data_IF_568881217910
#
_entry.id   IF_568881217910
#
_cell.length_a   1.000
_cell.length_b   1.000
_cell.length_c   1.000
_cell.angle_alpha   90.00
_cell.angle_beta   90.00
_cell.angle_gamma   90.00
#
_symmetry.space_group_name_H-M   'P 1'
#
loop_
_entity.id
_entity.type
_entity.pdbx_description
1 polymer ?
#
# COMPACT_ATOMS: atom_id res chain seq x y z
N UNK A 1 7.28 36.06 54.61
CA UNK A 1 6.55 35.80 55.57
C UNK A 1 6.25 34.15 55.23
N UNK A 2 7.38 33.93 55.83
CA UNK A 2 7.27 32.67 57.21
C UNK A 2 6.19 31.61 57.17
N UNK A 3 6.06 30.33 57.30
CA UNK A 3 6.93 29.70 58.24
C UNK A 3 6.15 28.60 58.13
N UNK A 4 7.54 27.40 58.24
CA UNK A 4 7.52 26.39 59.20
C UNK A 4 6.40 25.04 59.97
N UNK A 5 6.83 24.41 59.93
CA UNK A 5 7.54 23.16 60.28
C UNK A 5 6.42 22.10 61.20
N UNK A 6 7.47 20.45 60.55
CA UNK A 6 7.02 19.57 61.41
C UNK A 6 6.18 18.58 61.46
N UNK A 7 6.35 16.99 62.12
CA UNK A 7 7.34 16.09 62.24
C UNK A 7 6.78 15.03 62.92
N UNK A 8 6.84 13.66 62.43
CA UNK A 8 8.11 13.23 62.93
C UNK A 8 6.98 11.93 63.80
N UNK A 9 7.20 10.69 62.84
CA UNK A 9 8.12 9.39 64.01
C UNK A 9 7.50 8.82 64.74
N UNK A 10 7.74 7.56 65.17
CA UNK A 10 8.18 6.36 64.57
C UNK A 10 7.17 5.23 65.43
N UNK A 11 7.53 3.56 65.42
CA UNK A 11 8.75 3.00 65.09
C UNK A 11 8.57 1.55 65.68
N UNK A 12 9.13 0.69 64.91
CA UNK A 12 9.82 -0.71 65.54
C UNK A 12 8.91 -1.65 66.02
N UNK A 13 9.08 -3.09 66.04
CA UNK A 13 10.31 -3.63 65.28
C UNK A 13 9.96 -4.97 65.71
N UNK A 14 10.47 -6.40 65.25
CA UNK A 14 11.02 -7.39 65.79
C UNK A 14 11.07 -8.88 65.13
N UNK A 15 11.42 -9.34 64.38
CA UNK A 15 12.05 -10.92 64.39
C UNK A 15 11.72 -12.16 64.30
N UNK A 16 11.73 -13.23 63.83
CA UNK A 16 13.06 -13.88 63.09
C UNK A 16 12.41 -15.09 63.04
N UNK A 17 13.53 -15.59 62.13
CA UNK A 17 14.43 -16.39 61.85
C UNK A 17 14.37 -17.39 60.44
N UNK A 18 15.47 -17.07 59.74
CA UNK A 18 17.01 -18.19 59.32
C UNK A 18 16.20 -19.52 59.14
N UNK A 19 16.74 -20.20 58.13
CA UNK A 19 17.99 -20.31 57.86
C UNK A 19 18.29 -21.33 56.46
N UNK A 20 19.16 -20.85 55.76
CA UNK A 20 20.34 -21.91 55.03
C UNK A 20 20.07 -22.78 53.77
N UNK A 21 20.74 -22.57 52.40
CA UNK A 21 21.82 -22.60 52.06
C UNK A 21 21.92 -24.30 51.07
N UNK A 22 21.92 -24.78 50.21
CA UNK A 22 22.92 -25.36 49.49
C UNK A 22 22.39 -25.83 47.81
N UNK A 23 23.54 -25.23 46.96
CA UNK A 23 24.02 -26.15 45.54
C UNK A 23 25.01 -26.85 45.65
N UNK A 24 25.45 -27.73 44.87
CA UNK A 24 25.23 -27.75 43.05
C UNK A 24 24.97 -29.26 42.81
N UNK A 25 24.70 -29.44 41.42
CA UNK A 25 25.63 -30.14 40.44
C UNK A 25 25.02 -31.03 39.42
N UNK A 26 24.94 -30.37 38.70
CA UNK A 26 25.22 -31.26 37.08
C UNK A 26 24.04 -32.52 36.77
N UNK A 27 23.43 -32.53 35.17
CA UNK A 27 23.70 -33.31 34.21
C UNK A 27 22.69 -32.86 33.10
N UNK A 28 23.80 -32.89 31.40
CA UNK A 28 23.43 -32.55 30.24
C UNK A 28 22.99 -34.06 29.78
N UNK A 29 22.00 -33.70 28.90
CA UNK A 29 22.91 -34.30 27.57
C UNK A 29 22.41 -33.48 26.05
N UNK A 30 23.43 -33.28 25.23
CA UNK A 30 23.20 -32.82 23.97
C UNK A 30 22.26 -33.50 23.26
N UNK A 31 22.08 -32.95 21.75
CA UNK A 31 21.93 -33.30 20.44
C UNK A 31 21.64 -32.00 20.04
N UNK A 32 22.10 -31.34 19.00
CA UNK A 32 22.85 -31.67 17.78
C UNK A 32 22.38 -30.52 17.02
N UNK A 33 23.78 -30.13 16.05
CA UNK A 33 23.40 -28.99 15.53
C UNK A 33 23.26 -29.01 14.36
N UNK A 34 21.95 -28.35 13.58
CA UNK A 34 22.15 -28.06 12.41
C UNK A 34 21.82 -26.45 11.59
N UNK A 35 23.60 -25.76 11.36
CA UNK A 35 23.39 -24.82 11.16
C UNK A 35 24.22 -25.51 9.60
N UNK A 36 23.09 -24.86 8.76
CA UNK A 36 23.88 -24.89 7.28
C UNK A 36 22.97 -23.29 6.96
N UNK A 37 23.50 -22.72 6.28
CA UNK A 37 24.90 -22.43 5.37
C UNK A 37 24.32 -21.94 3.90
N UNK A 38 24.09 -20.48 4.49
CA UNK A 38 24.22 -19.80 2.83
C UNK A 38 25.58 -19.47 2.13
N UNK A 39 25.68 -20.27 1.09
CA UNK A 39 26.54 -19.66 0.30
C UNK A 39 26.72 -20.79 -0.95
N UNK A 40 26.77 -19.97 -2.36
CA UNK A 40 27.57 -20.27 -3.52
C UNK A 40 26.86 -21.51 -4.17
N UNK A 41 26.48 -21.17 -5.48
CA UNK A 41 27.20 -22.13 -6.68
C UNK A 41 27.30 -20.80 -7.86
N UNK A 42 28.24 -20.14 -8.64
CA UNK A 42 28.59 -19.54 -9.42
C UNK A 42 29.59 -20.21 -10.21
N UNK A 43 29.71 -20.90 -11.09
CA UNK A 43 30.51 -20.78 -12.57
C UNK A 43 31.28 -22.10 -12.33
N UNK A 44 30.80 -23.08 -13.14
CA UNK A 44 32.05 -23.16 -14.31
C UNK A 44 31.37 -24.34 -15.31
N UNK A 45 31.39 -24.47 -16.41
CA UNK A 45 32.37 -24.78 -17.40
C UNK A 45 32.16 -24.52 -19.00
N UNK A 46 32.77 -23.87 -19.34
CA UNK A 46 32.95 -22.96 -21.08
C UNK A 46 33.81 -24.78 -21.60
N UNK A 47 33.00 -25.00 -22.71
CA UNK A 47 34.20 -25.36 -23.93
C UNK A 47 33.27 -25.59 -25.11
N UNK A 48 33.64 -24.88 -25.54
CA UNK A 48 33.84 -25.19 -27.28
C UNK A 48 33.32 -25.16 -27.75
N UNK A 49 32.67 -25.15 -29.42
CA UNK A 49 33.41 -23.81 -30.16
C UNK A 49 32.89 -23.98 -31.39
N UNK A 50 32.53 -23.21 -32.39
CA UNK A 50 32.62 -22.73 -33.88
C UNK A 50 31.48 -22.69 -34.81
N UNK A 51 30.79 -21.73 -34.99
CA UNK A 51 30.15 -21.37 -36.50
C UNK A 51 28.55 -22.02 -36.57
N UNK A 52 27.84 -20.95 -36.86
CA UNK A 52 27.57 -20.22 -38.07
C UNK A 52 26.55 -19.09 -38.13
N UNK A 53 26.05 -17.92 -39.11
CA UNK A 53 25.55 -16.93 -39.16
C UNK A 53 24.35 -17.34 -39.77
N UNK A 54 23.16 -16.65 -39.50
CA UNK A 54 22.51 -15.96 -40.89
C UNK A 54 21.83 -14.71 -40.91
N UNK A 55 21.51 -13.94 -41.74
CA UNK A 55 20.94 -12.76 -41.56
C UNK A 55 20.01 -12.23 -41.56
N UNK A 56 19.15 -11.14 -41.65
CA UNK A 56 18.21 -10.46 -41.63
C UNK A 56 17.27 -9.84 -42.74
N UNK A 57 15.85 -9.91 -42.40
CA UNK A 57 15.09 -9.14 -42.78
C UNK A 57 13.44 -9.97 -43.95
N UNK A 58 12.71 -9.50 -43.25
CA UNK A 58 11.62 -9.00 -44.36
C UNK A 58 10.41 -9.91 -43.79
N UNK A 59 9.55 -9.13 -44.08
CA UNK A 59 7.73 -9.36 -44.60
C UNK A 59 6.65 -9.83 -43.00
N UNK A 60 6.14 -8.63 -43.11
CA UNK A 60 4.86 -8.85 -42.24
C UNK A 60 3.61 -9.74 -42.91
N UNK A 61 2.91 -10.41 -42.44
CA UNK A 61 1.22 -10.28 -42.75
C UNK A 61 0.33 -10.73 -41.66
N UNK A 62 -0.78 -9.64 -41.70
CA UNK A 62 -2.23 -9.65 -41.19
C UNK A 62 -2.61 -10.70 -41.72
N UNK A 63 -3.79 -11.51 -40.54
CA UNK A 63 -5.29 -12.03 -41.43
C UNK A 63 -5.98 -11.94 -39.88
N UNK A 64 -7.18 -10.84 -40.76
CA UNK A 64 -8.41 -10.30 -40.20
C UNK A 64 -8.89 -11.64 -40.23
N UNK A 65 -10.30 -11.74 -39.98
CA UNK A 65 -11.88 -12.65 -40.29
C UNK A 65 -12.74 -11.71 -40.74
N UNK A 66 -13.50 -12.01 -41.98
CA UNK A 66 -14.11 -11.17 -42.54
C UNK A 66 -15.73 -10.75 -42.38
N UNK A 67 -16.59 -10.20 -42.47
CA UNK A 67 -18.19 -9.61 -42.70
C UNK A 67 -18.06 -10.37 -43.60
N UNK A 68 -19.42 -11.04 -43.84
CA UNK A 68 -20.32 -10.63 -45.33
C UNK A 68 -21.93 -10.42 -44.80
N UNK A 69 -21.88 -9.19 -45.67
CA UNK A 69 -23.32 -8.89 -45.94
C UNK A 69 -23.08 -8.31 -47.63
N UNK A 70 -24.65 -8.97 -48.19
CA UNK A 70 -24.77 -8.47 -49.44
C UNK A 70 -25.98 -8.55 -50.06
N UNK A 71 -26.01 -7.26 -50.47
CA UNK A 71 -27.39 -7.11 -51.28
C UNK A 71 -27.20 -7.19 -52.75
N UNK A 72 -28.54 -7.75 -53.45
CA UNK A 72 -29.02 -7.21 -55.16
C UNK A 72 -29.73 -8.06 -55.53
N UNK A 73 -30.48 -7.35 -56.07
CA UNK A 73 -31.17 -6.40 -56.97
C UNK A 73 -32.95 -6.49 -57.52
N UNK A 74 -32.98 -4.95 -58.16
CA UNK A 74 -33.92 -4.87 -59.15
C UNK A 74 -35.57 -5.17 -58.71
N UNK A 75 -36.17 -4.88 -59.36
CA UNK A 75 -36.99 -3.55 -59.64
C UNK A 75 -38.01 -4.54 -60.85
N UNK A 76 -39.67 -4.67 -60.34
CA UNK A 76 -40.16 -4.18 -62.19
C UNK A 76 -41.47 -3.13 -61.14
N UNK A 77 -41.97 -2.26 -62.14
CA UNK A 77 -43.06 -1.57 -62.19
C UNK A 77 -44.76 -1.92 -62.65
N UNK A 78 -45.45 -1.39 -62.13
CA UNK A 78 -46.77 -1.34 -62.40
C UNK A 78 -48.11 -0.65 -61.84
N UNK A 79 -48.55 0.48 -62.33
CA UNK A 79 -49.60 1.37 -61.41
C UNK A 79 -51.03 0.39 -61.46
N UNK A 80 -51.65 0.96 -60.70
CA UNK A 80 -53.62 1.08 -60.66
C UNK A 80 -54.04 1.58 -59.74
N UNK A 81 -55.08 2.85 -59.90
CA UNK A 81 -55.21 3.82 -58.71
C UNK A 81 -56.81 3.06 -58.67
N UNK A 82 -57.59 3.22 -57.27
CA UNK A 82 -58.37 3.92 -57.09
C UNK A 82 -58.89 4.32 -55.26
N UNK A 83 -59.27 5.43 -54.93
CA UNK A 83 -60.07 5.52 -53.66
C UNK A 83 -61.58 5.32 -54.35
N UNK A 84 -62.81 5.46 -53.45
CA UNK A 84 -63.08 6.23 -51.78
C UNK A 84 -63.77 5.79 -51.20
N UNK A 85 -63.73 5.90 -49.62
CA UNK A 85 -65.25 6.68 -48.67
C UNK A 85 -65.73 6.10 -47.68
N UNK A 86 -65.95 6.70 -46.84
CA UNK A 86 -67.17 6.00 -46.22
C UNK A 86 -66.68 5.40 -44.65
N UNK A 87 -67.11 5.46 -43.50
CA UNK A 87 -67.86 6.47 -42.65
C UNK A 87 -67.22 6.86 -41.04
N UNK A 88 -67.57 7.49 -40.09
CA UNK A 88 -67.86 8.49 -38.79
C UNK A 88 -67.75 7.80 -37.90
N UNK A 89 -67.35 8.48 -36.39
CA UNK A 89 -68.09 9.02 -35.21
C UNK A 89 -66.55 8.61 -34.18
N UNK A 90 -65.70 9.59 -33.66
CA UNK A 90 -66.41 10.46 -32.05
C UNK A 90 -66.95 9.92 -31.17
N UNK A 91 -66.22 10.02 -30.49
CA UNK A 91 -65.79 10.42 -29.52
C UNK A 91 -64.65 10.24 -28.16
N UNK A 92 -64.63 11.44 -27.41
CA UNK A 92 -63.21 11.80 -26.40
C UNK A 92 -63.06 10.58 -25.46
N UNK A 93 -61.54 10.87 -24.83
CA UNK A 93 -61.05 11.18 -23.41
C UNK A 93 -60.82 9.93 -23.14
N UNK A 94 -59.75 9.27 -23.06
CA UNK A 94 -59.22 8.75 -21.78
C UNK A 94 -57.77 9.59 -21.11
N UNK A 95 -58.41 10.03 -20.39
CA UNK A 95 -56.91 10.98 -19.44
C UNK A 95 -56.04 9.76 -19.24
N UNK A 96 -54.99 9.78 -19.54
CA UNK A 96 -54.07 8.55 -19.19
C UNK A 96 -53.47 9.47 -18.11
N UNK A 97 -53.83 9.38 -16.87
CA UNK A 97 -53.22 9.87 -15.46
C UNK A 97 -52.02 9.49 -15.38
N UNK A 98 -51.14 10.17 -15.77
CA UNK A 98 -49.10 9.63 -16.20
C UNK A 98 -49.33 9.80 -13.91
N UNK A 99 -49.15 8.35 -13.80
CA UNK A 99 -48.96 7.77 -12.77
C UNK A 99 -47.71 6.87 -13.16
N UNK A 100 -46.59 7.70 -13.81
CA UNK A 100 -45.00 7.36 -13.34
C UNK A 100 -44.84 8.12 -12.44
N UNK A 101 -44.79 7.98 -11.01
CA UNK A 101 -43.84 8.06 -9.96
C UNK A 101 -42.66 8.02 -10.17
N UNK A 102 -41.66 9.01 -10.69
CA UNK A 102 -40.41 8.68 -10.65
C UNK A 102 -40.04 7.97 -9.59
N UNK A 103 -40.07 6.87 -9.52
CA UNK A 103 -39.28 6.04 -8.23
C UNK A 103 -37.85 5.94 -9.74
N UNK A 104 -37.34 6.77 -8.86
CA UNK A 104 -35.89 6.01 -9.56
C UNK A 104 -34.90 5.00 -8.66
N UNK A 105 -35.54 4.00 -9.95
CA UNK A 105 -35.14 2.93 -8.93
C UNK A 105 -33.23 3.02 -9.06
N UNK A 106 -32.57 3.83 -8.29
CA UNK A 106 -31.08 4.04 -8.32
C UNK A 106 -30.84 2.51 -8.56
N UNK A 107 -30.20 1.98 -9.68
CA UNK A 107 -29.78 1.15 -10.54
C UNK A 107 -28.12 1.07 -9.82
N UNK A 108 -28.17 -0.30 -8.74
CA UNK A 108 -26.67 -0.49 -7.95
C UNK A 108 -26.16 -1.37 -9.00
N UNK A 109 -24.65 -1.00 -9.22
CA UNK A 109 -23.84 -1.45 -10.29
C UNK A 109 -23.10 -2.60 -9.45
N UNK A 110 -22.74 -4.06 -10.39
CA UNK A 110 -21.82 -4.86 -9.94
C UNK A 110 -20.88 -4.36 -8.79
N UNK A 111 -19.63 -3.36 -9.64
CA UNK A 111 -18.87 -2.98 -8.46
C UNK A 111 -19.20 -2.51 -7.03
N UNK A 112 -20.82 -1.77 -7.23
CA UNK A 112 -20.97 -1.65 -5.58
C UNK A 112 -21.35 -2.52 -4.94
N UNK A 113 -22.09 -3.63 -5.33
CA UNK A 113 -22.46 -4.55 -4.89
C UNK A 113 -21.76 -5.21 -4.14
N UNK A 114 -20.29 -5.34 -4.93
CA UNK A 114 -19.18 -6.58 -4.33
C UNK A 114 -18.95 -5.63 -3.28
N UNK A 115 -18.61 -4.26 -3.20
CA UNK A 115 -18.15 -3.45 -2.26
C UNK A 115 -18.84 -3.78 -0.93
N UNK A 116 -20.18 -3.86 -0.80
CA UNK A 116 -20.83 -3.40 0.07
C UNK A 116 -20.63 -4.97 0.73
N UNK A 117 -20.83 -6.03 0.05
CA UNK A 117 -20.68 -7.79 0.38
C UNK A 117 -19.49 -7.57 1.39
N UNK A 118 -18.44 -7.11 0.24
CA UNK A 118 -17.49 -7.22 1.05
C UNK A 118 -16.95 -6.47 2.11
N UNK A 119 -17.25 -5.18 2.34
CA UNK A 119 -17.52 -4.39 4.03
C UNK A 119 -18.24 -5.06 4.64
N UNK A 120 -19.73 -5.73 4.51
CA UNK A 120 -20.15 -6.23 5.34
C UNK A 120 -19.52 -7.37 6.33
N UNK A 121 -18.91 -8.14 4.56
CA UNK A 121 -17.54 -9.40 5.58
C UNK A 121 -16.51 -9.38 6.78
N UNK A 122 -16.46 -7.50 6.18
CA UNK A 122 -15.31 -7.37 7.63
C UNK A 122 -15.56 -7.60 9.01
N UNK A 123 -17.22 -7.60 9.03
CA UNK A 123 -17.45 -8.08 10.40
C UNK A 123 -17.32 -9.62 11.16
N UNK A 124 -17.43 -10.12 9.77
CA UNK A 124 -17.16 -11.79 10.28
C UNK A 124 -15.94 -12.42 10.24
N UNK A 125 -14.63 -11.46 9.99
CA UNK A 125 -12.81 -11.73 9.44
C UNK A 125 -12.59 -12.76 10.78
N UNK A 126 -12.59 -11.42 11.96
CA UNK A 126 -12.44 -12.06 13.17
C UNK A 126 -12.96 -13.54 13.63
N UNK A 127 -14.00 -13.54 13.15
CA UNK A 127 -14.79 -15.30 13.31
C UNK A 127 -13.94 -16.32 12.19
N UNK A 128 -14.23 -15.94 11.41
CA UNK A 128 -13.91 -16.97 9.78
C UNK A 128 -12.39 -16.58 9.34
N UNK A 129 -11.72 -16.07 9.47
CA UNK A 129 -10.20 -15.57 9.09
C UNK A 129 -11.13 -14.92 7.92
N UNK A 130 -9.67 -14.44 6.90
CA UNK A 130 -9.65 -13.97 5.84
C UNK A 130 -9.88 -15.12 4.36
N UNK A 131 -11.33 -15.45 4.57
CA UNK A 131 -12.02 -16.37 3.77
C UNK A 131 -13.08 -16.23 2.93
N UNK A 132 -13.82 -17.72 2.19
CA UNK A 132 -14.90 -17.12 1.40
C UNK A 132 -15.98 -17.62 2.63
N UNK A 133 -15.64 -18.24 3.29
CA UNK A 133 -16.64 -18.16 4.42
C UNK A 133 -17.20 -16.62 5.51
N UNK A 134 -16.30 -15.94 5.20
CA UNK A 134 -16.88 -14.79 5.90
C UNK A 134 -17.44 -13.93 4.90
N UNK A 135 -16.82 -13.64 3.16
CA UNK A 135 -17.68 -13.58 2.73
C UNK A 135 -19.06 -13.84 2.57
N UNK A 136 -19.10 -15.03 2.63
CA UNK A 136 -21.12 -16.16 2.37
C UNK A 136 -21.20 -15.26 3.87
N UNK A 137 -21.18 -15.11 4.55
CA UNK A 137 -21.82 -14.62 6.14
C UNK A 137 -21.97 -13.25 5.55
N UNK A 138 -21.12 -12.25 5.25
CA UNK A 138 -21.00 -10.52 4.79
C UNK A 138 -22.68 -10.76 3.58
N UNK A 139 -22.25 -11.59 2.53
CA UNK A 139 -23.57 -11.63 1.79
C UNK A 139 -24.80 -12.18 2.05
N UNK A 140 -24.48 -12.52 3.00
CA UNK A 140 -26.04 -13.70 4.23
C UNK A 140 -26.49 -12.62 4.42
N UNK A 141 -25.62 -11.54 5.60
CA UNK A 141 -26.31 -10.77 6.49
C UNK A 141 -26.67 -9.21 5.99
N UNK A 142 -26.49 -9.11 4.38
CA UNK A 142 -27.64 -8.41 3.36
C UNK A 142 -28.78 -8.72 3.09
N UNK A 143 -28.73 -9.94 3.48
CA UNK A 143 -29.95 -10.77 2.84
C UNK A 143 -30.01 -11.81 1.31
N UNK A 144 -28.69 -11.24 0.89
CA UNK A 144 -28.46 -12.00 -0.16
C UNK A 144 -27.97 -13.55 0.24
N UNK A 145 -27.66 -14.44 -1.37
CA UNK A 145 -27.59 -16.11 -1.21
C UNK A 145 -25.85 -15.92 -1.31
N UNK A 146 -25.44 -16.93 -0.15
CA UNK A 146 -24.44 -17.73 -0.38
C UNK A 146 -24.08 -17.96 -1.69
N UNK A 147 -24.84 -17.97 -2.65
CA UNK A 147 -23.91 -18.40 -3.99
C UNK A 147 -23.64 -16.99 -4.39
N UNK A 148 -23.66 -15.95 -4.13
CA UNK A 148 -23.63 -14.61 -4.40
C UNK A 148 -21.71 -14.43 -4.56
N UNK A 149 -21.24 -15.22 -3.62
CA UNK A 149 -19.59 -15.34 -3.49
C UNK A 149 -18.93 -15.85 -4.58
N UNK A 150 -19.93 -16.03 -5.61
CA UNK A 150 -19.62 -16.89 -7.04
C UNK A 150 -18.55 -15.54 -7.90
N UNK A 151 -19.35 -14.09 -7.45
CA UNK A 151 -18.54 -13.12 -8.08
C UNK A 151 -17.31 -12.98 -7.65
N UNK A 152 -16.58 -13.08 -6.96
CA UNK A 152 -15.11 -12.52 -6.22
C UNK A 152 -14.21 -13.99 -7.23
N UNK A 153 -13.82 -13.32 -8.18
CA UNK A 153 -12.59 -14.27 -9.07
C UNK A 153 -11.63 -14.59 -8.03
N UNK A 154 -10.60 -13.80 -7.20
CA UNK A 154 -9.73 -13.85 -6.27
C UNK A 154 -10.51 -14.87 -5.29
N UNK A 155 -11.45 -14.61 -4.56
CA UNK A 155 -11.58 -15.20 -3.56
C UNK A 155 -11.72 -14.32 -2.25
N UNK A 156 -11.19 -15.03 -1.75
CA UNK A 156 -10.48 -14.36 -0.28
C UNK A 156 -9.67 -13.14 -0.70
N UNK A 157 -9.10 -13.53 -1.54
CA UNK A 157 -7.81 -12.40 -1.92
C UNK A 157 -8.27 -10.96 -2.01
N UNK A 158 -10.13 -11.09 -2.84
CA UNK A 158 -10.71 -9.97 -3.24
C UNK A 158 -11.23 -9.60 -1.97
N UNK A 159 -11.03 -10.25 -0.66
CA UNK A 159 -11.67 -9.42 0.79
C UNK A 159 -10.53 -8.42 1.01
N UNK A 160 -9.31 -9.64 1.22
CA UNK A 160 -7.97 -8.34 1.93
C UNK A 160 -7.54 -7.30 1.11
N UNK A 161 -7.77 -7.04 -0.47
CA UNK A 161 -7.46 -6.07 -0.94
C UNK A 161 -8.76 -4.93 -0.95
N UNK A 162 -10.00 -5.07 -1.04
CA UNK A 162 -10.52 -4.40 -0.41
C UNK A 162 -10.54 -3.70 0.90
N UNK A 163 -10.16 -4.78 2.08
CA UNK A 163 -9.68 -3.57 3.24
C UNK A 163 -8.79 -3.21 2.94
N UNK A 164 -7.63 -3.26 2.29
CA UNK A 164 -6.89 -2.63 2.13
C UNK A 164 -6.48 -1.06 1.51
N UNK A 165 -7.75 -1.26 0.63
CA UNK A 165 -7.91 -0.31 -0.37
C UNK A 165 -9.27 0.82 0.83
N UNK A 166 -9.65 0.19 1.92
CA UNK A 166 -10.43 1.12 2.47
C UNK A 166 -9.89 1.47 3.34
N UNK A 167 -8.61 0.79 4.56
CA UNK A 167 -7.46 1.33 5.17
C UNK A 167 -6.69 2.74 4.54
N UNK A 168 -6.05 2.60 3.15
CA UNK A 168 -5.67 3.63 2.48
C UNK A 168 -6.44 5.12 2.10
N UNK A 169 -8.06 4.78 2.08
CA UNK A 169 -8.45 6.01 1.55
C UNK A 169 -8.97 6.58 2.43
N UNK A 170 -9.15 5.67 3.63
CA UNK A 170 -9.43 6.17 5.32
C UNK A 170 -8.17 7.07 5.90
N UNK A 171 -7.23 6.58 5.10
CA UNK A 171 -5.74 7.44 5.92
C UNK A 171 -5.72 8.41 4.98
N UNK A 172 -5.84 8.19 3.25
CA UNK A 172 -5.73 9.72 2.38
C UNK A 172 -6.75 10.52 2.73
N UNK A 173 -7.82 10.48 3.27
CA UNK A 173 -9.07 10.96 3.90
C UNK A 173 -8.54 11.96 5.37
N UNK A 174 -7.73 11.21 6.06
CA UNK A 174 -7.20 11.92 7.41
C UNK A 174 -5.86 12.84 7.41
N UNK A 175 -4.86 12.23 6.52
CA UNK A 175 -3.55 13.27 5.43
C UNK A 175 -4.67 14.36 4.95
N UNK A 176 -5.56 14.29 4.26
CA UNK A 176 -6.31 15.36 3.63
C UNK A 176 -6.44 16.39 4.59
N UNK A 177 -7.42 15.82 5.47
CA UNK A 177 -7.97 17.25 6.96
C UNK A 177 -6.78 17.63 7.45
N UNK A 178 -5.68 16.82 7.97
CA UNK A 178 -4.51 17.02 8.58
C UNK A 178 -3.87 18.88 7.61
N UNK A 179 -4.02 18.29 6.34
CA UNK A 179 -3.25 18.90 5.55
C UNK A 179 -4.54 20.35 5.37
N UNK A 180 -5.94 20.27 5.26
CA UNK A 180 -6.00 21.93 5.24
C UNK A 180 -6.10 21.97 6.44
N UNK A 181 -5.87 21.44 7.55
CA UNK A 181 -5.81 22.57 8.82
C UNK A 181 -4.62 23.33 9.05
N UNK A 182 -3.53 22.60 8.20
CA UNK A 182 -2.31 23.93 7.97
C UNK A 182 -2.30 24.67 6.98
N UNK A 183 -3.01 24.49 6.57
CA UNK A 183 -3.11 25.44 4.85
C UNK A 183 -4.27 26.26 5.21
N UNK A 184 -5.21 26.23 6.46
CA UNK A 184 -6.11 27.41 6.90
C UNK A 184 -5.28 27.84 8.63
N UNK A 185 -4.00 27.76 8.62
CA UNK A 185 -3.46 28.12 9.98
C UNK A 185 -4.21 27.80 10.91
N UNK A 186 -4.50 26.70 11.20
CA UNK A 186 -4.97 25.73 12.80
C UNK A 186 -4.29 25.19 12.92
N UNK A 187 -3.03 24.87 12.23
CA UNK A 187 -2.00 23.82 12.78
C UNK A 187 -1.13 24.02 12.32
N UNK A 188 0.13 23.75 12.66
CA UNK A 188 1.82 24.17 12.67
C UNK A 188 2.31 22.81 11.66
N UNK A 189 2.88 23.02 10.32
CA UNK A 189 3.56 22.01 9.38
C UNK A 189 4.12 20.96 10.49
N UNK A 190 4.25 19.77 10.20
CA UNK A 190 4.97 19.09 11.19
C UNK A 190 6.01 19.39 10.52
N UNK A 191 7.23 18.46 10.85
CA UNK A 191 8.58 18.08 10.44
C UNK A 191 8.38 16.98 9.41
N UNK A 192 9.01 16.39 8.38
CA UNK A 192 8.90 15.11 7.39
C UNK A 192 8.74 14.14 8.14
N UNK A 193 9.97 14.09 9.25
CA UNK A 193 10.33 12.42 9.96
C UNK A 193 8.78 12.51 11.06
N UNK A 194 8.33 12.92 11.66
CA UNK A 194 7.44 13.15 12.32
C UNK A 194 6.19 12.97 11.47
N UNK A 195 5.82 13.62 9.99
CA UNK A 195 4.86 13.59 9.66
C UNK A 195 4.72 12.04 8.80
N UNK A 196 5.89 11.33 8.68
CA UNK A 196 5.84 10.26 8.02
C UNK A 196 5.14 8.72 9.36
N UNK A 197 6.06 9.36 10.65
CA UNK A 197 5.84 8.72 12.27
C UNK A 197 4.39 8.34 12.30
N UNK A 198 3.88 9.38 12.11
CA UNK A 198 2.15 9.31 12.75
C UNK A 198 1.63 8.52 11.94
N UNK A 199 1.96 9.15 9.87
CA UNK A 199 1.03 8.97 9.25
C UNK A 199 1.19 7.09 9.34
N UNK A 200 2.27 6.61 9.33
CA UNK A 200 2.80 4.72 9.12
C UNK A 200 1.81 4.25 10.20
N UNK A 201 2.19 5.35 11.25
CA UNK A 201 1.20 4.81 12.89
C UNK A 201 -0.07 4.66 13.05
N UNK A 202 -0.39 5.64 12.32
CA UNK A 202 -2.37 5.52 12.12
C UNK A 202 -2.69 4.73 10.93
N UNK A 203 -2.19 4.57 10.10
CA UNK A 203 -2.40 3.06 8.81
C UNK A 203 -2.33 1.99 9.52
N UNK A 204 -0.82 1.71 10.18
CA UNK A 204 -0.97 0.17 10.91
C UNK A 204 -1.77 -0.09 11.88
N UNK A 205 -2.15 1.14 13.11
CA UNK A 205 -3.46 0.87 13.99
C UNK A 205 -4.57 0.49 13.06
N UNK A 206 -5.30 0.62 11.96
CA UNK A 206 -5.85 0.19 11.53
C UNK A 206 -6.35 -1.57 11.29
N UNK A 207 -5.01 -2.21 11.83
CA UNK A 207 -4.95 -3.37 11.75
C UNK A 207 -5.13 -4.23 13.34
N UNK A 208 -5.02 -3.44 14.05
CA UNK A 208 -5.19 -3.72 15.28
C UNK A 208 -6.35 -4.47 15.71
N UNK A 209 -7.35 -4.38 14.80
CA UNK A 209 -9.06 -5.77 15.35
C UNK A 209 -8.45 -6.44 14.51
N UNK A 210 -7.69 -6.70 13.89
CA UNK A 210 -7.38 -8.12 12.69
C UNK A 210 -6.08 -8.69 13.01
N UNK A 211 -4.65 -8.11 14.21
CA UNK A 211 -3.60 -8.39 14.33
C UNK A 211 -3.29 -9.85 14.40
N UNK A 212 -4.12 -10.79 14.74
CA UNK A 212 -4.18 -12.24 15.24
C UNK A 212 -4.23 -12.54 14.11
N UNK A 213 -4.99 -12.23 13.11
CA UNK A 213 -5.40 -13.03 11.74
C UNK A 213 -4.51 -12.31 10.48
N UNK A 214 -4.01 -11.14 10.70
CA UNK A 214 -3.47 -10.54 10.02
C UNK A 214 -2.21 -11.19 8.83
N UNK A 215 -1.39 -12.05 9.80
CA UNK A 215 -0.31 -12.89 8.75
C UNK A 215 -0.98 -14.04 7.83
N UNK A 216 -2.12 -14.67 8.48
CA UNK A 216 -3.03 -14.94 6.81
C UNK A 216 -3.40 -14.18 5.93
N UNK A 217 -3.88 -12.63 6.34
CA UNK A 217 -4.08 -12.10 5.14
C UNK A 217 -2.74 -11.56 4.32
N UNK A 218 -1.48 -11.25 4.87
CA UNK A 218 -0.48 -11.14 4.27
C UNK A 218 0.13 -12.48 3.46
N UNK A 219 0.08 -13.61 3.62
CA UNK A 219 0.36 -14.77 2.89
C UNK A 219 -0.66 -14.69 1.48
N UNK A 220 -1.71 -14.17 1.65
CA UNK A 220 -2.81 -14.12 0.62
C UNK A 220 -2.48 -13.16 -0.08
N UNK A 221 -2.34 -11.71 0.08
CA UNK A 221 -1.61 -10.97 -0.81
C UNK A 221 -0.27 -11.18 -1.76
N UNK A 222 0.22 -12.14 -1.07
CA UNK A 222 1.87 -12.88 -1.87
C UNK A 222 1.87 -13.67 -2.65
N UNK A 223 0.17 -13.83 -3.09
CA UNK A 223 -0.23 -15.27 -3.89
C UNK A 223 -0.05 -14.43 -5.53
N UNK A 224 0.24 -15.25 -6.15
CA UNK A 224 0.81 -14.57 -7.47
C UNK A 224 -0.25 -13.70 -8.30
N UNK A 225 -1.45 -14.56 -8.30
CA UNK A 225 -2.50 -13.64 -8.70
C UNK A 225 -3.04 -12.50 -7.93
N UNK A 226 -2.70 -12.26 -6.65
CA UNK A 226 -3.03 -11.08 -6.25
C UNK A 226 -1.85 -9.80 -6.03
N UNK A 227 -0.56 -10.43 -5.90
CA UNK A 227 0.82 -9.52 -5.93
C UNK A 227 0.77 -7.77 -7.04
N UNK A 228 0.00 -8.16 -8.00
CA UNK A 228 -0.09 -7.04 -9.02
C UNK A 228 -0.97 -5.85 -7.63
N UNK A 229 -1.87 -6.64 -7.75
CA UNK A 229 -3.03 -5.59 -7.25
C UNK A 229 -2.30 -5.41 -5.42
N UNK A 230 -2.17 -6.04 -4.66
CA UNK A 230 -1.34 -5.47 -3.25
C UNK A 230 -0.01 -4.76 -3.77
N UNK A 231 1.02 -4.85 -4.53
CA UNK A 231 2.02 -3.93 -5.25
C UNK A 231 0.92 -2.57 -5.71
N UNK A 232 0.03 -2.53 -5.88
CA UNK A 232 -0.62 -0.84 -6.40
C UNK A 232 -0.91 -0.55 -5.63
N UNK A 233 -1.45 -0.97 -4.49
CA UNK A 233 -1.93 -0.62 -3.50
C UNK A 233 -1.13 -0.01 -2.09
N UNK A 234 0.21 -0.91 -2.30
CA UNK A 234 1.14 -0.21 -1.52
C UNK A 234 2.12 0.96 -2.07
N UNK A 235 1.82 0.70 -3.57
CA UNK A 235 2.79 2.24 -4.13
C UNK A 235 1.72 3.28 -3.83
N UNK A 236 0.81 3.58 -4.36
CA UNK A 236 -0.15 4.22 -4.22
C UNK A 236 -0.10 4.47 -2.53
N UNK A 237 -0.16 4.01 -1.62
CA UNK A 237 -0.08 4.31 0.10
C UNK A 237 1.13 5.05 0.16
N UNK A 238 2.23 4.71 -0.06
CA UNK A 238 3.68 5.19 -0.25
C UNK A 238 3.81 6.76 -1.07
N UNK A 239 3.12 6.85 -2.36
CA UNK A 239 2.60 8.41 -3.20
C UNK A 239 2.42 9.15 -1.99
N UNK A 240 0.75 8.81 -1.53
CA UNK A 240 0.04 9.68 -0.67
C UNK A 240 0.58 9.85 0.36
N UNK A 241 1.27 9.20 1.33
CA UNK A 241 1.91 10.05 2.81
C UNK A 241 3.26 10.88 2.37
N UNK A 242 4.08 10.21 1.34
CA UNK A 242 4.65 11.31 0.12
C UNK A 242 4.52 12.83 0.11
N UNK A 243 3.21 12.41 -0.67
CA UNK A 243 2.33 13.94 -1.24
C UNK A 243 1.89 14.12 -0.19
N UNK A 244 1.81 14.21 1.41
CA UNK A 244 0.90 14.89 1.80
C UNK A 244 2.16 15.25 2.89
N UNK A 245 3.48 14.48 3.32
CA UNK A 245 4.50 15.23 3.99
C UNK A 245 4.96 16.11 3.24
N UNK A 246 4.72 16.77 1.55
CA UNK A 246 5.21 18.26 1.24
C UNK A 246 6.12 17.94 0.34
N UNK A 247 6.53 16.04 -0.03
CA UNK A 247 7.25 16.09 -1.01
C UNK A 247 7.68 16.39 -2.73
N UNK A 248 8.23 17.18 -3.57
CA UNK A 248 7.86 17.29 -5.00
C UNK A 248 9.47 16.99 -5.53
N UNK A 249 10.28 15.71 -4.63
CA UNK A 249 11.16 15.17 -5.49
C UNK A 249 10.70 14.45 -7.06
N UNK A 250 11.72 15.26 -8.13
CA UNK A 250 11.89 14.16 -9.46
C UNK A 250 12.70 13.41 -9.55
N UNK A 251 13.28 12.59 -10.33
CA UNK A 251 14.58 11.77 -10.90
C UNK A 251 14.45 10.74 -9.31
N UNK A 252 15.66 10.35 -8.99
CA UNK A 252 16.58 9.13 -8.26
C UNK A 252 15.63 9.45 -6.76
N UNK A 253 15.41 11.09 -6.23
CA UNK A 253 15.38 10.99 -5.10
C UNK A 253 13.98 10.66 -5.00
N UNK A 254 13.03 10.62 -5.90
CA UNK A 254 11.61 9.81 -5.85
C UNK A 254 11.92 8.59 -5.55
N UNK A 255 12.46 7.91 -6.59
CA UNK A 255 12.70 6.17 -5.88
C UNK A 255 13.49 5.76 -4.80
N UNK A 256 14.21 6.43 -4.38
CA UNK A 256 15.11 5.90 -3.27
C UNK A 256 13.74 6.79 -1.88
N UNK A 257 13.68 7.66 -1.60
CA UNK A 257 12.35 7.79 -0.71
C UNK A 257 11.15 6.85 -0.75
N UNK A 258 10.51 6.45 -1.95
CA UNK A 258 9.67 5.59 -1.74
C UNK A 258 10.29 4.03 -1.06
N UNK A 259 11.21 3.82 -1.92
CA UNK A 259 12.27 2.15 -1.61
C UNK A 259 12.44 2.59 0.13
N UNK A 260 12.56 3.83 0.49
CA UNK A 260 12.91 3.62 2.06
C UNK A 260 11.72 3.27 2.52
N UNK A 261 10.62 4.10 2.17
CA UNK A 261 9.49 4.25 2.90
C UNK A 261 8.35 3.14 3.27
N UNK A 262 8.49 2.18 1.98
CA UNK A 262 7.87 1.01 1.71
C UNK A 262 8.99 -0.23 2.73
N UNK A 263 9.99 0.17 2.82
CA UNK A 263 11.04 -0.38 3.60
C UNK A 263 10.58 -0.64 5.24
N UNK A 264 10.29 0.76 5.28
CA UNK A 264 10.03 1.52 6.70
C UNK A 264 8.98 0.66 7.13
N UNK A 265 7.88 0.37 6.15
CA UNK A 265 6.41 0.24 6.09
C UNK A 265 6.22 -1.09 6.45
N UNK A 266 7.03 -1.91 5.79
CA UNK A 266 6.66 -3.52 5.59
C UNK A 266 7.74 -4.14 6.79
N UNK A 267 8.99 -3.84 7.64
CA UNK A 267 9.50 -4.04 8.22
C UNK A 267 8.53 -4.09 9.84
N UNK A 268 8.04 -2.66 9.98
CA UNK A 268 7.88 -2.36 10.88
C UNK A 268 5.99 -3.11 11.20
N UNK A 269 5.01 -3.54 9.74
CA UNK A 269 4.36 -4.40 10.10
C UNK A 269 4.85 -5.86 10.00
N UNK A 270 5.78 -6.34 9.72
CA UNK A 270 6.45 -7.65 10.82
C UNK A 270 7.03 -7.69 11.86
N UNK A 271 7.01 -6.28 12.52
CA UNK A 271 7.22 -6.17 13.91
C UNK A 271 5.96 -6.40 14.82
N UNK A 272 5.03 -5.49 14.09
CA UNK A 272 3.62 -5.18 15.10
C UNK A 272 3.25 -6.65 14.51
N UNK A 273 3.13 -7.36 13.99
CA UNK A 273 2.61 -8.94 13.89
C UNK A 273 2.92 -9.79 15.54
N UNK A 274 4.39 -9.58 15.90
CA UNK A 274 4.99 -10.51 17.17
C UNK A 274 5.18 -9.33 18.23
N UNK A 275 4.67 -8.41 18.26
CA UNK A 275 4.36 -7.57 19.41
C UNK A 275 3.71 -7.70 20.36
N UNK A 276 3.89 -7.98 21.68
CA UNK A 276 2.64 -8.20 22.64
C UNK A 276 2.70 -6.77 23.51
N UNK A 277 3.60 -6.21 23.05
CA UNK A 277 3.46 -4.75 24.39
C UNK A 277 2.15 -4.16 24.45
N UNK A 278 1.78 -3.17 25.84
CA UNK A 278 1.01 -2.71 25.77
C UNK A 278 1.10 -1.36 24.84
N UNK A 279 -0.20 -1.66 24.13
CA UNK A 279 -0.53 -0.27 22.42
C UNK A 279 0.52 -0.38 21.79
N UNK A 280 1.60 -2.00 21.45
CA UNK A 280 2.69 -2.00 20.20
C UNK A 280 3.25 -0.99 20.47
N UNK A 281 4.23 -0.57 21.67
CA UNK A 281 4.80 0.25 22.55
C UNK A 281 6.21 -0.13 21.69
N UNK A 282 6.77 -1.24 21.50
CA UNK A 282 8.06 -2.13 21.05
C UNK A 282 7.75 -1.60 19.52
N UNK A 283 6.50 -1.61 18.67
CA UNK A 283 6.49 -1.40 17.28
C UNK A 283 6.75 0.36 16.92
N UNK A 284 6.15 0.81 17.84
CA UNK A 284 6.59 2.02 17.90
C UNK A 284 7.88 2.64 17.68
N UNK A 285 8.59 2.07 18.41
CA UNK A 285 10.20 2.53 19.13
C UNK A 285 10.71 2.12 17.86
N UNK A 286 10.48 0.53 17.39
CA UNK A 286 11.15 0.25 16.15
C UNK A 286 11.11 1.23 14.68
N UNK A 287 9.69 2.08 14.64
CA UNK A 287 9.18 2.68 13.65
C UNK A 287 9.98 4.03 13.78
N UNK A 288 10.32 4.66 14.82
CA UNK A 288 10.75 6.08 15.29
C UNK A 288 12.45 5.62 15.08
N UNK A 289 12.72 3.87 15.23
CA UNK A 289 14.55 4.46 15.45
C UNK A 289 14.72 4.21 13.60
N UNK A 290 13.97 3.31 13.18
CA UNK A 290 14.05 3.38 11.26
C UNK A 290 14.10 4.34 10.31
N UNK A 291 12.97 5.86 11.14
CA UNK A 291 12.91 6.54 10.56
C UNK A 291 14.30 7.59 10.85
N UNK A 292 14.51 7.61 12.51
CA UNK A 292 15.86 7.83 12.37
C UNK A 292 17.25 7.26 11.54
N UNK A 293 17.30 6.08 11.20
CA UNK A 293 18.29 5.51 10.50
C UNK A 293 18.02 6.11 9.17
N UNK A 294 17.06 6.59 9.17
CA UNK A 294 17.03 7.24 7.16
C UNK A 294 17.60 8.49 7.13
N UNK A 295 16.94 9.15 8.12
CA UNK A 295 17.56 10.56 8.03
C UNK A 295 18.80 10.77 8.35
N UNK A 296 19.41 9.71 9.26
CA UNK A 296 21.15 9.56 9.41
C UNK A 296 21.74 9.39 8.03
N UNK A 297 21.15 8.46 7.36
CA UNK A 297 21.58 8.12 5.78
C UNK A 297 21.39 9.26 5.51
N UNK A 298 20.66 9.92 4.89
CA UNK A 298 20.78 11.00 4.02
C UNK A 298 20.97 12.16 4.64
N UNK A 299 21.22 12.98 5.70
CA UNK A 299 22.17 13.34 6.41
C UNK A 299 23.57 13.38 5.65
N UNK A 300 24.24 12.01 6.07
CA UNK A 300 25.15 11.68 5.48
C UNK A 300 25.45 11.55 4.40
N UNK A 301 24.82 11.69 3.53
CA UNK A 301 24.91 11.01 1.85
C UNK A 301 25.18 12.63 1.86
N UNK A 302 24.71 13.39 2.31
CA UNK A 302 24.74 14.99 1.67
C UNK A 302 26.06 15.67 2.30
N UNK A 303 26.62 15.27 3.48
CA UNK A 303 27.60 15.69 4.02
C UNK A 303 28.77 15.35 3.30
N UNK A 304 29.04 14.06 2.60
CA UNK A 304 30.00 13.25 1.88
C UNK A 304 30.04 14.05 0.44
N UNK A 305 28.56 14.67 0.35
CA UNK A 305 28.56 14.95 -1.29
C UNK A 305 29.34 16.88 -1.62
N UNK A 306 28.80 17.28 -0.20
CA UNK A 306 29.08 18.78 0.07
C UNK A 306 30.84 18.63 0.42
N UNK A 307 31.26 17.69 1.06
CA UNK A 307 32.62 17.45 1.54
C UNK A 307 33.39 17.45 0.17
N UNK A 308 32.95 16.33 -0.40
CA UNK A 308 33.80 16.38 -1.71
C UNK A 308 33.73 17.41 -2.89
N UNK A 309 32.71 17.84 -2.89
CA UNK A 309 32.74 19.61 -3.89
C UNK A 309 33.94 20.49 -2.90
N UNK A 310 34.19 20.73 -1.75
CA UNK A 310 34.21 21.65 -1.27
C UNK A 310 36.02 21.32 -1.46
N UNK A 311 36.22 19.75 -1.37
CA UNK A 311 38.02 19.78 -1.97
C UNK A 311 38.34 19.69 -3.14
N UNK A 312 37.45 19.59 -3.82
CA UNK A 312 37.78 19.76 -5.64
C UNK A 312 37.74 20.91 -5.85
N UNK A 313 36.94 22.05 -5.08
CA UNK A 313 36.93 23.57 -4.85
C UNK A 313 38.24 24.03 -4.66
N UNK A 314 38.51 23.90 -3.60
CA UNK A 314 39.87 23.93 -3.04
C UNK A 314 41.17 23.53 -3.85
N UNK A 315 40.99 22.18 -4.67
CA UNK A 315 42.40 22.13 -4.94
C UNK A 315 42.21 23.14 -6.90
N UNK A 316 41.12 23.15 -7.12
CA UNK A 316 41.22 23.49 -8.34
C UNK A 316 41.41 25.32 -7.95
N UNK A 317 41.34 25.72 -6.68
CA UNK A 317 41.88 27.13 -6.13
C UNK A 317 43.14 27.07 -6.38
N UNK A 318 44.07 26.50 -5.75
CA UNK A 318 45.32 25.63 -5.20
C UNK A 318 46.14 25.98 -6.83
N UNK A 319 45.03 25.03 -7.38
CA UNK A 319 46.29 24.74 -9.10
C UNK A 319 46.42 25.85 -9.47
N UNK A 320 44.60 26.81 -9.76
CA UNK A 320 44.69 28.36 -10.39
C UNK A 320 45.82 29.18 -9.67
N UNK A 321 45.62 29.46 -8.33
CA UNK A 321 46.86 30.39 -7.66
C UNK A 321 49.05 29.93 -7.90
N UNK A 322 48.67 28.61 -7.80
CA UNK A 322 49.70 27.96 -8.79
C UNK A 322 50.41 28.24 -10.21
N UNK A 323 49.41 28.11 -10.94
CA UNK A 323 49.55 28.58 -12.29
C UNK A 323 49.32 30.41 -12.94
N UNK A 324 49.10 31.05 -12.06
CA UNK A 324 49.27 32.88 -12.30
C UNK A 324 50.31 33.11 -11.34
N UNK A 325 51.41 32.09 -9.56
CA UNK A 325 52.43 32.33 -9.55
C UNK A 325 53.75 31.59 -10.44
N UNK A 326 53.33 30.83 -11.45
CA UNK A 326 54.77 30.28 -12.22
C UNK A 326 54.29 31.00 -13.63
N UNK A 327 54.04 31.74 -13.80
CA UNK A 327 54.16 32.86 -15.06
C UNK A 327 53.88 32.59 -16.49
N UNK A 328 53.32 31.30 -16.15
CA UNK A 328 52.48 30.78 -17.38
C UNK A 328 51.13 31.32 -18.26
N UNK A 329 51.04 32.62 -17.90
CA UNK A 329 50.24 33.49 -18.44
C UNK A 329 51.15 34.71 -18.90
N UNK A 330 52.23 34.78 -19.97
CA UNK A 330 52.67 35.42 -20.86
C UNK A 330 51.82 35.12 -21.87
N UNK A 331 51.04 36.00 -22.93
CA UNK A 331 50.12 36.18 -23.78
C UNK A 331 51.86 36.78 -24.56
N UNK A 332 52.35 35.71 -25.88
CA UNK A 332 52.80 36.51 -27.14
C UNK A 332 52.12 36.83 -27.91
#
# INVERSE_FOLDING_TARGET
MAALLRGLRAGRALRGLSSVVAAPTTTNPQCGSLRRGFHCAVLRLQDESKSDKPPSSTSSSTTYHEHYQAHSAEQDAAASASDPAADQSTDPNASYQDQSGEQDEEYETEEQLQARILTAALEFVPLHGWSMEAIAAGAESLGLSSASTGMFEKGSGDLVLHFIAQCNAQLTEILAEQHNQVQLGQAEPKKTADFIRDAVETRLRMYIPYIEIWPQAMSLLLLPHNIPDSLKHLSTLMDDIWYYAGDRSTDMNWYTKRAALTGIYNTTELVMIQDSSPDFQDTWTFLDNRIQDVVNMATTAKQVQSTGEAVVQGLMGAAVTLKNLTGLNQRR
#
